data_IF_261483318351
#
_entry.id   IF_261483318351
#
_cell.length_a   1.000
_cell.length_b   1.000
_cell.length_c   1.000
_cell.angle_alpha   90.00
_cell.angle_beta   90.00
_cell.angle_gamma   90.00
#
_symmetry.space_group_name_H-M   'P 1'
#
loop_
_entity.id
_entity.type
_entity.pdbx_description
1 polymer ?
#
# COMPACT_ATOMS: atom_id res chain seq x y z
N UNK A 1 44.97 26.53 38.19
CA UNK A 1 43.52 26.63 38.96
C UNK A 1 42.40 27.35 38.76
N UNK A 2 42.50 28.50 38.33
CA UNK A 2 40.58 29.22 37.75
C UNK A 2 39.99 28.66 36.74
N UNK A 3 40.80 27.77 35.83
CA UNK A 3 40.13 27.40 34.89
C UNK A 3 39.18 26.19 35.20
N UNK A 4 39.76 25.16 35.99
CA UNK A 4 38.95 24.01 36.62
C UNK A 4 37.84 24.28 36.84
N UNK A 5 38.16 25.03 38.12
CA UNK A 5 36.54 25.69 38.66
C UNK A 5 36.10 26.53 37.68
N UNK A 6 35.90 27.10 36.97
CA UNK A 6 35.08 27.76 35.77
C UNK A 6 34.57 26.80 35.16
N UNK A 7 34.99 25.39 34.56
CA UNK A 7 34.75 24.53 33.64
C UNK A 7 34.01 23.42 34.35
N UNK A 8 34.36 23.46 35.64
CA UNK A 8 32.97 22.46 36.55
C UNK A 8 32.02 23.12 36.72
N UNK A 9 31.85 24.75 36.99
CA UNK A 9 30.81 25.17 37.14
C UNK A 9 29.55 25.70 36.34
N UNK A 10 30.10 25.26 34.68
CA UNK A 10 29.39 25.38 33.79
C UNK A 10 29.06 23.94 33.61
N UNK A 11 29.66 23.14 33.94
CA UNK A 11 29.63 21.19 33.78
C UNK A 11 28.46 21.19 34.73
N UNK A 12 28.06 21.91 35.66
CA UNK A 12 26.97 21.97 36.51
C UNK A 12 25.66 22.60 36.23
N UNK A 13 25.98 23.83 35.90
CA UNK A 13 24.96 24.44 35.09
C UNK A 13 24.39 23.99 33.81
N UNK A 14 24.74 23.18 32.81
CA UNK A 14 24.94 22.82 32.00
C UNK A 14 24.08 21.81 32.31
N UNK A 15 24.05 20.53 33.27
CA UNK A 15 23.44 19.84 34.09
C UNK A 15 22.15 19.35 34.11
N UNK A 16 22.39 20.55 35.08
CA UNK A 16 20.78 21.74 35.64
C UNK A 16 20.07 21.92 34.75
N UNK A 17 19.96 22.32 33.53
CA UNK A 17 19.52 22.78 32.62
C UNK A 17 18.80 21.84 31.96
N UNK A 18 20.20 21.03 31.65
CA UNK A 18 19.41 19.81 30.63
C UNK A 18 18.44 18.98 31.07
N UNK A 19 18.62 18.60 32.84
CA UNK A 19 18.01 18.17 33.66
C UNK A 19 16.51 18.68 33.25
N UNK A 20 16.64 19.95 33.57
CA UNK A 20 14.70 20.34 33.29
C UNK A 20 14.14 20.67 32.00
N UNK A 21 15.60 20.67 31.27
CA UNK A 21 14.21 20.42 29.99
C UNK A 21 14.55 19.62 29.52
N UNK A 22 15.09 18.09 29.59
CA UNK A 22 14.63 16.26 29.23
C UNK A 22 13.22 16.38 29.77
N UNK A 23 12.73 16.20 30.41
CA UNK A 23 11.11 16.00 30.76
C UNK A 23 10.60 16.56 29.76
N UNK A 24 10.37 17.89 29.58
CA UNK A 24 9.69 18.52 28.21
C UNK A 24 9.83 18.02 26.88
N UNK A 25 10.87 17.37 26.79
CA UNK A 25 11.16 16.79 25.70
C UNK A 25 10.80 15.43 25.37
N UNK A 26 10.50 14.63 26.66
CA UNK A 26 10.21 13.44 27.07
C UNK A 26 9.12 13.14 27.13
N UNK A 27 8.03 14.12 27.32
CA UNK A 27 6.79 14.19 27.19
C UNK A 27 6.29 14.64 25.77
N UNK A 28 6.75 15.56 25.41
CA UNK A 28 6.75 15.71 23.60
C UNK A 28 7.05 14.45 22.89
N UNK A 29 7.76 13.69 22.96
CA UNK A 29 7.57 12.31 22.33
C UNK A 29 7.09 11.48 22.65
N UNK A 30 6.35 11.44 24.32
CA UNK A 30 5.54 10.76 24.38
C UNK A 30 3.77 11.03 24.06
N UNK A 31 3.99 12.63 23.65
CA UNK A 31 2.21 12.43 23.16
C UNK A 31 2.75 12.92 21.47
N UNK A 32 3.50 12.49 20.79
CA UNK A 32 3.28 11.81 19.41
C UNK A 32 3.78 10.67 19.24
N UNK A 33 3.56 10.20 19.93
CA UNK A 33 3.68 8.42 19.83
C UNK A 33 1.70 8.00 20.30
N UNK A 34 1.18 8.88 20.79
CA UNK A 34 -0.64 8.54 21.19
C UNK A 34 -0.72 8.98 20.05
N UNK A 35 -0.18 10.10 18.80
CA UNK A 35 -1.19 10.59 18.23
C UNK A 35 -1.32 9.26 16.46
N UNK A 36 -2.71 8.89 16.24
CA UNK A 36 -2.72 7.78 15.43
C UNK A 36 -1.83 8.06 14.14
N UNK A 37 -1.42 9.04 13.71
CA UNK A 37 -0.47 9.35 12.28
C UNK A 37 0.78 9.37 12.10
N UNK A 38 1.09 8.96 13.30
CA UNK A 38 2.43 9.09 14.22
C UNK A 38 3.82 8.55 13.02
N UNK A 39 4.84 8.74 12.67
CA UNK A 39 5.91 7.69 11.72
C UNK A 39 5.83 6.40 12.29
N UNK A 40 5.82 7.23 13.33
CA UNK A 40 5.99 5.11 14.57
C UNK A 40 4.76 4.25 14.32
N UNK A 41 3.81 4.50 13.40
CA UNK A 41 2.68 3.54 13.35
C UNK A 41 3.62 2.59 12.08
N UNK A 42 3.52 1.17 12.67
CA UNK A 42 3.84 0.20 11.63
C UNK A 42 2.46 0.15 10.72
N UNK A 43 2.89 1.00 9.69
CA UNK A 43 2.11 1.08 7.88
C UNK A 43 2.03 -0.58 8.05
N UNK A 44 1.15 -0.78 7.63
CA UNK A 44 0.89 -2.19 6.81
C UNK A 44 0.64 -1.99 5.35
N UNK A 45 2.39 -2.43 4.79
CA UNK A 45 2.75 -1.50 3.42
C UNK A 45 2.21 -2.93 2.12
N UNK A 46 1.38 -3.91 3.10
CA UNK A 46 1.01 -5.15 2.34
C UNK A 46 -0.40 -5.06 1.91
N UNK A 47 -1.07 -4.04 2.59
CA UNK A 47 -2.40 -3.39 2.63
C UNK A 47 -2.51 -2.76 1.02
N UNK A 48 -1.97 -1.78 0.81
CA UNK A 48 -1.48 -1.67 -0.72
C UNK A 48 -1.67 -1.87 -1.91
N UNK A 49 -0.70 -2.86 -1.50
CA UNK A 49 -0.91 -4.32 -2.49
C UNK A 49 -1.90 -4.99 -3.14
N UNK A 50 -2.66 -4.98 -1.94
CA UNK A 50 -3.81 -5.74 -2.68
C UNK A 50 -4.88 -4.94 -3.23
N UNK A 51 -4.64 -3.67 -2.61
CA UNK A 51 -5.73 -2.20 -3.45
C UNK A 51 -5.21 -2.37 -5.02
N UNK A 52 -4.00 -2.34 -5.08
CA UNK A 52 -2.96 -1.77 -6.92
C UNK A 52 -3.57 -3.25 -7.15
N UNK A 53 -3.69 -4.45 -6.77
CA UNK A 53 -3.83 -5.51 -7.58
C UNK A 53 -5.22 -5.35 -8.01
N UNK A 54 -6.24 -5.19 -7.18
CA UNK A 54 -7.51 -4.54 -7.51
C UNK A 54 -7.71 -4.06 -8.26
N UNK A 55 -7.48 -2.97 -8.64
CA UNK A 55 -7.33 -1.70 -9.45
C UNK A 55 -7.30 -2.07 -11.05
N UNK A 56 -5.68 -3.20 -10.79
CA UNK A 56 -4.94 -3.87 -12.44
C UNK A 56 -5.65 -4.79 -12.71
N UNK A 57 -6.40 -5.71 -11.39
CA UNK A 57 -7.03 -6.99 -12.17
C UNK A 57 -8.40 -7.23 -12.05
N UNK A 58 -8.75 -6.65 -11.17
CA UNK A 58 -10.41 -6.55 -10.82
C UNK A 58 -11.60 -5.59 -12.17
N UNK A 59 -12.75 -5.77 -11.97
CA UNK A 59 -13.80 -5.83 -12.69
C UNK A 59 -14.07 -4.56 -13.53
N UNK A 60 -13.36 -3.13 -12.50
CA UNK A 60 -12.92 -1.92 -13.12
C UNK A 60 -11.80 -1.51 -13.94
N UNK A 61 -11.40 -2.59 -14.23
CA UNK A 61 -9.92 -2.83 -15.02
C UNK A 61 -10.38 -2.98 -16.40
N UNK A 62 -8.85 -2.66 -17.26
CA UNK A 62 -8.83 -3.08 -18.90
C UNK A 62 -8.97 -4.41 -18.84
N UNK A 63 -8.42 -5.19 -18.07
CA UNK A 63 -8.12 -6.74 -18.04
C UNK A 63 -9.24 -7.64 -18.70
N UNK A 64 -10.50 -7.44 -18.38
CA UNK A 64 -11.68 -8.14 -18.64
C UNK A 64 -11.63 -7.98 -20.18
N UNK A 65 -11.64 -6.71 -20.49
CA UNK A 65 -12.06 -6.23 -21.87
C UNK A 65 -11.00 -6.29 -22.87
N UNK A 66 -9.69 -6.78 -22.54
CA UNK A 66 -8.42 -7.59 -23.96
C UNK A 66 -9.00 -8.95 -23.54
N UNK A 67 -9.35 -9.63 -22.73
CA UNK A 67 -9.49 -10.47 -22.39
C UNK A 67 -11.00 -11.40 -23.14
N UNK A 68 -12.09 -10.17 -22.92
CA UNK A 68 -13.19 -10.89 -24.28
C UNK A 68 -12.45 -10.48 -25.26
N UNK A 69 -11.88 -10.21 -25.84
CA UNK A 69 -11.60 -9.50 -27.07
C UNK A 69 -10.54 -10.30 -27.95
N UNK A 70 -9.72 -11.01 -27.11
CA UNK A 70 -8.78 -11.99 -27.52
C UNK A 70 -9.64 -13.72 -27.60
N UNK A 71 -10.65 -13.59 -26.69
CA UNK A 71 -11.93 -14.55 -26.85
C UNK A 71 -12.65 -14.51 -27.91
N UNK A 72 -12.95 -13.30 -28.25
CA UNK A 72 -13.72 -13.05 -29.47
C UNK A 72 -13.24 -13.30 -31.09
N UNK A 73 -11.61 -12.86 -31.35
CA UNK A 73 -11.37 -12.94 -32.35
C UNK A 73 -10.60 -14.72 -32.37
N UNK A 74 -10.53 -15.59 -31.37
CA UNK A 74 -9.90 -16.70 -31.69
C UNK A 74 -11.03 -17.53 -31.77
N UNK A 75 -12.18 -17.49 -31.02
CA UNK A 75 -14.00 -17.86 -31.46
C UNK A 75 -14.04 -17.81 -32.86
N UNK A 76 -14.19 -16.26 -33.45
CA UNK A 76 -14.15 -15.94 -34.66
C UNK A 76 -13.62 -16.70 -35.91
N UNK A 77 -12.01 -16.70 -35.65
CA UNK A 77 -11.01 -17.74 -36.26
C UNK A 77 -11.34 -19.21 -36.14
N UNK A 78 -11.74 -19.60 -35.05
CA UNK A 78 -12.29 -21.28 -35.10
C UNK A 78 -13.54 -21.91 -35.46
N UNK A 79 -14.34 -20.49 -35.52
CA UNK A 79 -15.68 -21.19 -36.43
C UNK A 79 -15.54 -20.76 -37.74
N UNK A 80 -14.87 -19.95 -38.22
CA UNK A 80 -14.28 -19.73 -39.48
C UNK A 80 -13.74 -21.52 -40.07
N UNK A 81 -12.81 -21.83 -39.27
CA UNK A 81 -11.87 -23.12 -39.69
C UNK A 81 -12.77 -24.20 -39.55
N UNK A 82 -13.75 -24.57 -38.41
CA UNK A 82 -14.39 -25.37 -38.02
C UNK A 82 -16.03 -25.66 -38.32
N UNK A 83 -16.51 -24.23 -38.49
CA UNK A 83 -17.93 -23.84 -39.04
C UNK A 83 -18.79 -24.74 -37.81
N UNK A 84 -18.36 -24.98 -36.62
CA UNK A 84 -19.35 -25.22 -35.49
C UNK A 84 -19.06 -23.92 -34.64
N UNK A 85 -20.50 -24.11 -34.20
CA UNK A 85 -21.35 -22.74 -33.73
C UNK A 85 -20.70 -23.16 -31.89
N UNK A 86 -20.80 -24.14 -31.45
CA UNK A 86 -20.26 -24.32 -29.98
C UNK A 86 -18.88 -24.08 -29.40
N UNK A 87 -17.66 -23.44 -30.65
CA UNK A 87 -16.36 -22.98 -30.17
C UNK A 87 -16.97 -21.29 -29.90
N UNK A 88 -18.25 -20.96 -30.40
CA UNK A 88 -18.56 -19.14 -30.15
C UNK A 88 -19.16 -19.40 -28.47
N UNK A 89 -19.29 -20.26 -27.58
CA UNK A 89 -20.08 -20.83 -26.30
C UNK A 89 -18.75 -19.99 -25.43
N UNK A 90 -18.06 -20.38 -26.01
CA UNK A 90 -16.54 -19.48 -25.11
C UNK A 90 -16.37 -17.94 -24.18
N UNK A 91 -17.38 -17.61 -25.33
CA UNK A 91 -17.45 -15.60 -25.24
C UNK A 91 -18.31 -15.63 -23.96
N UNK A 92 -19.55 -16.60 -24.08
CA UNK A 92 -20.76 -15.74 -23.05
C UNK A 92 -20.34 -16.28 -21.28
N UNK A 93 -19.29 -17.99 -21.70
CA UNK A 93 -19.00 -18.54 -20.43
C UNK A 93 -17.65 -17.53 -19.68
N UNK A 94 -17.20 -16.90 -20.52
CA UNK A 94 -16.38 -15.94 -19.71
C UNK A 94 -16.55 -14.69 -19.45
N UNK A 95 -17.52 -14.39 -20.27
CA UNK A 95 -18.04 -12.89 -19.46
C UNK A 95 -18.79 -13.41 -18.33
N UNK A 96 -19.61 -14.46 -18.09
CA UNK A 96 -20.29 -15.02 -16.41
C UNK A 96 -18.83 -15.19 -15.54
N UNK A 97 -17.77 -15.70 -16.51
CA UNK A 97 -16.52 -16.06 -15.22
C UNK A 97 -16.14 -14.38 -14.54
N UNK A 98 -15.59 -13.69 -16.20
CA UNK A 98 -15.47 -12.29 -15.12
C UNK A 98 -16.34 -11.77 -14.63
N UNK A 99 -17.28 -11.61 -14.07
CA UNK A 99 -18.11 -10.82 -13.61
C UNK A 99 -18.54 -11.39 -12.35
N UNK A 100 -18.21 -12.52 -11.64
CA UNK A 100 -17.98 -13.29 -10.75
C UNK A 100 -16.84 -13.81 -10.17
N UNK A 101 -15.74 -13.84 -10.97
CA UNK A 101 -14.56 -14.08 -10.33
C UNK A 101 -13.68 -12.59 -10.11
N UNK A 102 -14.11 -11.48 -10.54
CA UNK A 102 -13.85 -10.30 -9.92
C UNK A 102 -14.45 -9.42 -9.24
N UNK A 103 -15.48 -9.82 -8.68
CA UNK A 103 -16.68 -9.61 -7.77
C UNK A 103 -16.08 -9.75 -6.04
#
# INVERSE_FOLDING_TARGET
MKCSAALNDLSIKGYLYARQFLPFLMIGIALLCLMPDSCFAAENRLAGLKSEVGATFGADSDVPYFLLLAEGLAGAYAYIKTKNIAVLAGVPVLMVFTHWALK
#
